data_IF_688089705848
#
_entry.id   IF_688089705848
#
_cell.length_a   1.000
_cell.length_b   1.000
_cell.length_c   1.000
_cell.angle_alpha   90.00
_cell.angle_beta   90.00
_cell.angle_gamma   90.00
#
_symmetry.space_group_name_H-M   'P 1'
#
loop_
_entity.id
_entity.type
_entity.pdbx_description
1 polymer ?
#
# COMPACT_ATOMS: atom_id res chain seq x y z
N UNK A 1 -22.76 41.46 -0.27
CA UNK A 1 -21.81 42.48 1.31
C UNK A 1 -20.32 42.05 1.52
N UNK A 2 -19.49 43.41 2.00
CA UNK A 2 -18.12 42.68 2.18
C UNK A 2 -18.20 41.64 3.71
N UNK A 3 -18.94 41.80 4.42
CA UNK A 3 -19.50 40.63 5.46
C UNK A 3 -19.47 38.83 4.84
N UNK A 4 -20.39 39.22 3.56
CA UNK A 4 -20.46 38.13 2.46
C UNK A 4 -19.45 37.34 2.21
N UNK A 5 -18.35 38.18 1.53
CA UNK A 5 -16.98 37.70 0.98
C UNK A 5 -16.22 37.35 1.95
N UNK A 6 -16.00 38.00 3.28
CA UNK A 6 -15.49 37.59 4.58
C UNK A 6 -15.56 36.23 4.81
N UNK A 7 -16.89 35.70 5.18
CA UNK A 7 -17.30 34.24 5.73
C UNK A 7 -17.41 33.62 4.55
N UNK A 8 -17.39 33.81 3.15
CA UNK A 8 -16.64 32.89 2.15
C UNK A 8 -15.79 32.42 1.87
N UNK A 9 -14.64 33.39 2.36
CA UNK A 9 -13.29 33.44 2.16
C UNK A 9 -12.85 32.02 3.70
N UNK A 10 -13.15 32.70 5.15
CA UNK A 10 -13.27 31.94 5.86
C UNK A 10 -13.51 30.13 5.79
N UNK A 11 -15.03 30.12 4.83
CA UNK A 11 -15.85 28.85 4.68
C UNK A 11 -14.89 27.87 3.83
N UNK A 12 -14.17 28.41 2.57
CA UNK A 12 -13.51 27.81 1.83
C UNK A 12 -12.11 27.01 2.65
N UNK A 13 -11.24 27.36 3.55
CA UNK A 13 -9.92 27.10 4.19
C UNK A 13 -9.79 26.84 5.44
N UNK A 14 -10.77 27.42 5.99
CA UNK A 14 -10.27 27.51 7.56
C UNK A 14 -11.88 27.33 7.96
N UNK A 15 -12.62 26.49 7.18
CA UNK A 15 -13.87 25.89 8.48
C UNK A 15 -13.60 23.89 8.25
N UNK A 16 -13.41 23.42 9.42
CA UNK A 16 -13.08 22.48 9.68
C UNK A 16 -13.81 21.67 9.10
N UNK A 17 -15.49 21.79 8.78
CA UNK A 17 -16.52 20.94 8.63
C UNK A 17 -16.65 20.93 7.11
N UNK A 18 -15.77 21.50 6.19
CA UNK A 18 -15.40 21.83 4.51
C UNK A 18 -14.04 21.48 4.27
N UNK A 19 -13.35 22.05 4.90
CA UNK A 19 -11.78 21.57 4.54
C UNK A 19 -11.07 21.16 5.69
N UNK A 20 -10.59 20.17 5.23
CA UNK A 20 -9.89 18.92 6.08
C UNK A 20 -8.34 18.05 5.31
N UNK A 21 -7.32 18.78 5.35
CA UNK A 21 -6.36 18.10 5.07
C UNK A 21 -5.94 16.98 5.25
N UNK A 22 -6.19 16.38 6.63
CA UNK A 22 -5.97 15.13 7.35
C UNK A 22 -4.85 15.45 8.48
N UNK A 23 -4.53 14.22 8.60
CA UNK A 23 -3.26 13.95 9.53
C UNK A 23 -2.14 14.23 8.60
N UNK A 24 -2.13 13.38 7.27
CA UNK A 24 -1.28 12.95 6.46
C UNK A 24 -0.87 14.38 5.54
N UNK A 25 -2.23 14.97 4.95
CA UNK A 25 -1.79 16.42 4.19
C UNK A 25 -1.03 17.11 5.36
N UNK A 26 -1.61 17.52 6.44
CA UNK A 26 -0.94 18.17 7.19
C UNK A 26 0.55 17.63 7.72
N UNK A 27 0.80 16.53 7.83
CA UNK A 27 2.39 16.00 7.99
C UNK A 27 3.21 16.48 6.71
N UNK A 28 2.82 16.55 5.26
CA UNK A 28 3.64 16.62 4.27
C UNK A 28 3.72 17.66 4.38
N UNK A 29 2.36 18.83 4.80
CA UNK A 29 2.90 20.19 4.16
C UNK A 29 3.93 20.76 5.35
N UNK A 30 3.77 20.08 6.38
CA UNK A 30 4.28 20.59 7.56
C UNK A 30 6.01 20.48 7.12
N UNK A 31 6.25 19.19 6.73
CA UNK A 31 7.54 18.38 6.17
C UNK A 31 7.95 19.07 4.95
N UNK A 32 7.39 19.59 4.27
CA UNK A 32 8.28 20.39 2.66
C UNK A 32 8.00 21.58 3.04
N UNK A 33 7.62 22.66 4.52
CA UNK A 33 8.05 23.96 4.66
C UNK A 33 8.59 23.88 5.56
N UNK A 34 9.31 22.91 6.12
CA UNK A 34 10.71 23.21 7.38
C UNK A 34 9.94 23.26 8.73
N UNK A 35 8.45 23.04 8.76
CA UNK A 35 7.97 23.46 10.27
C UNK A 35 7.86 22.08 10.66
N UNK A 36 7.93 22.86 12.09
CA UNK A 36 8.53 21.28 13.47
C UNK A 36 6.95 20.75 13.37
N UNK A 37 6.98 19.11 12.70
CA UNK A 37 6.01 18.42 13.03
C UNK A 37 5.93 17.86 14.78
N UNK A 38 4.80 18.39 15.46
CA UNK A 38 4.43 17.59 16.51
C UNK A 38 2.93 17.77 16.59
N UNK A 39 2.37 17.10 17.75
CA UNK A 39 1.13 16.38 17.67
C UNK A 39 0.02 17.46 17.91
N UNK A 40 0.57 18.60 18.05
CA UNK A 40 -0.95 19.74 17.99
C UNK A 40 -0.78 20.90 16.51
N UNK A 41 0.03 20.64 15.70
CA UNK A 41 0.30 21.18 14.18
C UNK A 41 -0.82 19.70 14.04
N UNK A 42 -0.70 18.48 14.27
CA UNK A 42 -0.95 17.23 13.06
C UNK A 42 -2.64 17.38 13.72
N UNK A 43 -3.28 17.75 14.69
CA UNK A 43 -4.65 17.61 14.87
C UNK A 43 -5.08 18.90 14.31
N UNK A 44 -4.02 19.83 13.54
CA UNK A 44 -4.64 21.14 13.28
C UNK A 44 -5.15 20.60 11.47
N UNK A 45 -6.67 20.54 11.38
CA UNK A 45 -6.98 19.75 9.98
C UNK A 45 -6.72 21.02 9.12
N UNK A 46 -7.16 22.33 9.47
CA UNK A 46 -7.59 23.45 8.69
C UNK A 46 -6.39 24.13 8.21
N UNK A 47 -5.93 24.81 6.89
CA UNK A 47 -4.93 26.16 6.78
C UNK A 47 -5.09 26.92 7.67
N UNK A 48 -3.66 27.43 8.21
CA UNK A 48 -3.27 28.11 8.80
C UNK A 48 -3.01 29.79 7.90
N UNK A 49 -2.66 30.65 8.69
CA UNK A 49 -2.36 31.78 7.57
C UNK A 49 -0.61 31.96 7.51
N UNK A 50 0.40 30.80 8.03
CA UNK A 50 1.38 30.70 8.49
C UNK A 50 1.84 29.26 6.79
N UNK A 51 0.81 28.46 6.88
CA UNK A 51 0.75 27.28 5.63
C UNK A 51 0.51 28.59 4.50
N UNK A 52 -0.29 29.20 4.14
CA UNK A 52 -0.40 30.24 3.05
C UNK A 52 1.12 31.09 2.20
N UNK A 53 1.56 31.44 3.88
CA UNK A 53 2.23 32.47 3.55
C UNK A 53 3.65 31.42 3.46
N UNK A 54 4.37 30.35 3.89
CA UNK A 54 5.32 29.85 3.81
C UNK A 54 5.20 29.26 2.32
N UNK A 55 4.18 28.52 1.88
CA UNK A 55 3.61 28.67 0.63
C UNK A 55 4.36 29.02 -0.69
N UNK A 56 3.90 30.34 -0.17
CA UNK A 56 4.29 31.64 -1.29
C UNK A 56 5.91 31.82 -0.98
N UNK A 57 6.42 31.69 0.04
CA UNK A 57 7.94 32.15 0.44
C UNK A 57 8.61 30.74 -0.43
N UNK A 58 7.98 29.59 -0.51
CA UNK A 58 8.99 28.39 -0.89
C UNK A 58 8.37 27.94 -2.42
N UNK A 59 7.25 28.85 -3.08
CA UNK A 59 7.37 29.27 -4.41
C UNK A 59 8.48 30.35 -4.89
N UNK A 60 8.16 31.25 -4.57
CA UNK A 60 9.46 32.12 -4.66
C UNK A 60 10.83 31.66 -4.61
N UNK A 61 11.21 31.23 -4.30
CA UNK A 61 12.23 30.11 -3.47
C UNK A 61 12.91 29.71 -4.55
N UNK A 62 11.67 28.44 -4.81
CA UNK A 62 11.92 27.73 -6.08
C UNK A 62 11.93 28.07 -7.43
N UNK A 63 11.55 29.82 -7.52
CA UNK A 63 11.73 30.41 -8.81
C UNK A 63 12.90 31.09 -9.07
N UNK A 64 13.63 31.60 -7.71
CA UNK A 64 14.93 31.80 -7.83
C UNK A 64 16.38 31.15 -7.74
N UNK A 65 16.14 29.95 -7.85
CA UNK A 65 16.62 28.22 -7.55
C UNK A 65 17.19 27.85 -6.66
N UNK A 66 16.94 28.60 -5.53
CA UNK A 66 17.72 28.09 -4.29
C UNK A 66 17.89 26.48 -4.10
N UNK A 67 18.83 26.24 -3.63
CA UNK A 67 19.24 24.84 -3.45
C UNK A 67 18.59 24.05 -2.46
N UNK A 68 18.25 24.46 -1.96
CA UNK A 68 17.66 23.71 -1.15
C UNK A 68 15.47 22.95 -1.59
N UNK A 69 15.68 23.90 -2.44
CA UNK A 69 14.37 23.81 -2.71
C UNK A 69 14.28 22.72 -4.28
N UNK A 70 13.14 22.33 -4.61
CA UNK A 70 13.17 20.94 -5.95
C UNK A 70 11.97 21.28 -6.26
N UNK A 71 11.75 20.79 -7.55
CA UNK A 71 10.26 20.51 -7.98
C UNK A 71 9.84 19.31 -8.01
N UNK A 72 8.62 19.05 -6.95
CA UNK A 72 8.40 17.95 -7.22
C UNK A 72 7.89 16.97 -7.80
N UNK A 73 8.33 15.49 -7.80
CA UNK A 73 7.85 14.15 -8.65
C UNK A 73 6.82 13.85 -8.20
N UNK A 74 5.31 13.81 -9.19
CA UNK A 74 4.62 13.62 -8.79
C UNK A 74 4.13 11.36 -8.63
N UNK A 75 5.53 11.45 -8.98
CA UNK A 75 5.15 9.78 -9.58
C UNK A 75 6.06 8.98 -8.53
N UNK A 76 6.82 9.43 -8.00
CA UNK A 76 7.45 9.43 -6.31
C UNK A 76 6.43 9.23 -5.43
N UNK A 77 6.89 7.99 -4.96
CA UNK A 77 5.83 7.15 -3.74
C UNK A 77 5.61 7.68 -2.68
N UNK A 78 6.84 8.61 -2.30
CA UNK A 78 6.79 9.61 -1.51
C UNK A 78 5.79 10.70 -1.69
N UNK A 79 5.56 10.49 -2.53
CA UNK A 79 3.92 11.80 -2.97
C UNK A 79 2.58 10.96 -3.44
N UNK A 80 2.95 9.35 -3.31
CA UNK A 80 1.50 8.74 -3.61
C UNK A 80 1.31 7.77 -2.84
N UNK A 81 0.21 8.04 -2.14
CA UNK A 81 -0.39 7.30 -1.12
C UNK A 81 -1.14 5.77 -1.22
N UNK A 82 -0.91 4.40 -0.07
CA UNK A 82 -1.85 3.89 -0.81
C UNK A 82 -3.27 4.27 0.45
N UNK A 83 -4.72 4.26 0.11
CA UNK A 83 -5.82 4.26 0.45
C UNK A 83 -6.69 2.96 0.93
N UNK A 84 -6.65 2.73 2.26
CA UNK A 84 -6.82 1.22 2.28
C UNK A 84 -8.26 1.52 2.99
N UNK A 85 -9.17 -0.08 2.96
CA UNK A 85 -10.37 -0.19 2.71
C UNK A 85 -11.19 0.95 3.74
N UNK A 86 -10.66 0.35 4.95
CA UNK A 86 -11.43 1.22 6.37
C UNK A 86 -10.84 2.67 5.90
N UNK A 87 -10.09 3.12 5.73
CA UNK A 87 -10.25 5.03 5.14
C UNK A 87 -11.54 4.99 4.18
N UNK A 88 -11.84 4.49 2.86
CA UNK A 88 -12.73 4.50 1.89
C UNK A 88 -13.86 4.31 2.48
N UNK A 89 -14.28 3.18 3.12
CA UNK A 89 -15.50 3.06 3.74
C UNK A 89 -15.93 3.93 4.90
N UNK A 90 -14.65 4.50 5.87
CA UNK A 90 -15.06 5.60 6.40
C UNK A 90 -15.11 7.40 6.02
N UNK A 91 -14.89 7.12 4.61
CA UNK A 91 -15.48 8.46 3.81
C UNK A 91 -16.55 8.38 3.54
N UNK A 92 -16.90 7.44 2.74
CA UNK A 92 -18.42 6.92 2.38
C UNK A 92 -19.63 6.53 3.72
N UNK A 93 -18.98 6.02 4.54
CA UNK A 93 -19.92 6.16 5.87
C UNK A 93 -20.03 7.58 6.67
N UNK A 94 -19.21 8.39 6.94
CA UNK A 94 -18.98 9.96 6.56
C UNK A 94 -20.27 10.31 5.96
N UNK A 95 -20.18 10.51 4.78
CA UNK A 95 -21.13 11.15 3.95
C UNK A 95 -22.45 10.76 3.89
N UNK A 96 -22.68 8.99 4.40
CA UNK A 96 -24.32 8.68 4.99
C UNK A 96 -24.69 9.63 6.47
N UNK A 97 -23.09 9.87 7.98
CA UNK A 97 -23.35 10.52 9.02
C UNK A 97 -23.79 11.90 8.48
N UNK A 98 -23.54 12.70 8.08
CA UNK A 98 -23.00 13.78 7.61
C UNK A 98 -25.21 14.12 6.71
N UNK A 99 -25.80 13.36 6.10
CA UNK A 99 -26.68 13.14 5.36
C UNK A 99 -27.90 12.99 6.11
N UNK A 100 -27.57 11.73 7.52
CA UNK A 100 -28.66 12.03 8.51
C UNK A 100 -28.69 12.83 9.27
N UNK A 101 -27.40 13.73 9.64
CA UNK A 101 -27.23 14.80 10.62
C UNK A 101 -28.51 16.02 10.01
N UNK A 102 -28.08 16.32 8.60
CA UNK A 102 -28.73 17.14 8.13
C UNK A 102 -30.48 16.45 8.27
N UNK A 103 -30.88 15.65 7.70
CA UNK A 103 -32.21 15.01 8.02
C UNK A 103 -32.61 15.46 9.59
N UNK A 104 -32.61 15.00 10.49
CA UNK A 104 -32.42 15.18 11.48
C UNK A 104 -32.67 16.49 12.24
N UNK A 105 -31.65 17.44 11.78
CA UNK A 105 -32.11 18.94 12.08
C UNK A 105 -33.10 19.25 11.11
N UNK A 106 -33.44 19.14 10.08
CA UNK A 106 -34.48 19.57 9.70
C UNK A 106 -35.74 19.04 9.84
N UNK A 107 -35.91 17.73 10.52
CA UNK A 107 -37.11 17.19 11.14
C UNK A 107 -37.09 17.89 12.74
N UNK A 108 -36.01 17.96 13.34
CA UNK A 108 -36.28 19.10 14.36
C UNK A 108 -36.46 20.18 14.68
N UNK A 109 -36.53 20.86 12.84
CA UNK A 109 -36.93 22.27 13.21
C UNK A 109 -38.47 21.94 13.06
N UNK A 110 -38.54 21.34 12.31
CA UNK A 110 -40.16 21.42 11.68
C UNK A 110 -41.18 20.30 12.90
N UNK A 111 -40.68 19.58 13.79
CA UNK A 111 -41.64 18.92 14.77
C UNK A 111 -41.73 19.68 16.33
N UNK A 112 -43.03 19.72 16.64
CA UNK A 112 -42.99 20.28 17.95
C UNK A 112 -42.27 19.36 19.19
N UNK A 113 -41.52 20.31 20.03
CA UNK A 113 -40.79 19.48 21.16
C UNK A 113 -41.58 18.27 22.20
N UNK A 114 -42.92 18.58 22.18
CA UNK A 114 -43.69 17.66 23.21
C UNK A 114 -44.32 17.00 22.49
N UNK A 115 -44.32 16.72 21.00
CA UNK A 115 -44.86 15.55 19.93
C UNK A 115 -43.65 14.02 19.86
N UNK A 116 -42.42 14.81 19.94
CA UNK A 116 -41.23 14.07 20.19
C UNK A 116 -41.24 13.07 20.99
N UNK A 117 -41.62 11.90 20.55
CA UNK A 117 -41.59 10.92 22.26
C UNK A 117 -40.61 9.80 22.04
N UNK A 118 -40.15 9.64 20.73
CA UNK A 118 -39.05 8.63 20.67
C UNK A 118 -37.72 9.07 19.62
N UNK A 119 -36.52 8.96 19.86
CA UNK A 119 -35.66 9.64 18.95
C UNK A 119 -34.97 8.83 17.69
N UNK A 120 -36.10 7.39 17.69
CA UNK A 120 -36.06 6.30 16.69
C UNK A 120 -36.87 7.55 15.36
N UNK A 121 -37.81 7.98 15.62
CA UNK A 121 -38.38 9.08 14.55
C UNK A 121 -37.89 9.92 14.01
N UNK A 122 -36.58 10.39 14.74
CA UNK A 122 -35.75 11.30 13.83
C UNK A 122 -34.40 10.50 13.21
N UNK A 123 -34.00 9.39 13.82
CA UNK A 123 -33.32 8.82 13.04
C UNK A 123 -33.34 7.42 12.01
N UNK A 124 -32.81 8.01 10.55
CA UNK A 124 -33.19 7.40 9.43
C UNK A 124 -32.01 5.87 9.03
N UNK A 125 -32.20 4.68 9.58
CA UNK A 125 -31.06 3.82 9.32
C UNK A 125 -31.20 3.88 7.71
N UNK A 126 -32.04 4.24 6.90
CA UNK A 126 -31.83 3.61 5.86
C UNK A 126 -30.66 4.47 5.33
N UNK A 127 -30.51 5.90 5.69
CA UNK A 127 -29.48 6.52 5.36
C UNK A 127 -28.05 5.81 4.93
N UNK A 128 -27.78 5.46 6.40
CA UNK A 128 -26.22 4.63 6.30
C UNK A 128 -26.46 3.03 5.82
N UNK A 129 -27.41 2.61 5.86
CA UNK A 129 -27.19 1.44 5.04
C UNK A 129 -27.20 1.77 3.26
N UNK A 130 -27.51 2.40 2.97
CA UNK A 130 -27.46 2.42 1.45
C UNK A 130 -26.02 3.53 1.11
N UNK A 131 -25.03 3.77 1.91
CA UNK A 131 -24.21 4.64 1.80
C UNK A 131 -22.98 3.21 1.87
N UNK A 132 -23.54 1.91 2.64
CA UNK A 132 -22.55 1.11 2.43
C UNK A 132 -22.99 0.06 1.58
N UNK A 133 -24.36 -0.15 1.24
CA UNK A 133 -24.70 -0.66 -0.21
C UNK A 133 -24.08 -0.50 -1.33
N UNK A 134 -23.96 0.72 -1.62
CA UNK A 134 -23.20 1.76 -2.62
C UNK A 134 -21.58 1.41 -2.53
N UNK A 135 -21.17 1.52 -1.53
CA UNK A 135 -19.56 1.16 -1.28
C UNK A 135 -19.25 -0.36 -1.53
N UNK A 136 -19.46 -1.23 -1.01
CA UNK A 136 -19.84 -2.55 -1.52
C UNK A 136 -20.09 -3.09 -2.59
N UNK A 137 -21.49 -2.96 -3.27
CA UNK A 137 -22.05 -3.08 -4.29
C UNK A 137 -21.56 -2.41 -5.38
N UNK A 138 -21.10 -1.40 -5.36
CA UNK A 138 -21.01 0.05 -6.94
C UNK A 138 -19.74 0.24 -6.82
N UNK A 139 -19.04 0.24 -6.39
CA UNK A 139 -17.25 0.95 -5.57
C UNK A 139 -16.58 0.27 -7.32
N UNK A 140 -16.24 0.58 -7.52
CA UNK A 140 -15.14 0.28 -8.99
C UNK A 140 -13.68 -0.68 -8.33
N UNK A 141 -13.64 -0.62 -7.32
CA UNK A 141 -12.84 -1.29 -6.03
C UNK A 141 -13.16 -2.14 -5.35
N UNK A 142 -14.55 -2.50 -5.42
CA UNK A 142 -15.26 -3.65 -5.12
C UNK A 142 -15.57 -4.76 -6.39
N UNK A 143 -14.66 -5.56 -6.06
CA UNK A 143 -14.89 -6.60 -7.23
C UNK A 143 -15.21 -7.99 -6.95
N UNK A 144 -15.62 -9.04 -7.54
CA UNK A 144 -15.79 -10.26 -6.81
C UNK A 144 -14.16 -10.92 -7.23
N UNK A 145 -13.91 -11.58 -6.00
CA UNK A 145 -12.63 -12.31 -5.76
C UNK A 145 -12.17 -13.41 -6.63
N UNK A 146 -11.19 -13.05 -7.75
CA UNK A 146 -10.58 -13.87 -8.54
C UNK A 146 -10.39 -15.35 -7.82
N UNK A 147 -11.00 -16.43 -7.80
CA UNK A 147 -10.85 -17.88 -7.07
C UNK A 147 -10.47 -18.55 -8.13
N UNK A 148 -9.78 -18.96 -9.13
CA UNK A 148 -9.07 -19.45 -10.39
C UNK A 148 -8.03 -20.57 -9.75
N UNK A 149 -7.54 -19.63 -9.08
CA UNK A 149 -6.61 -20.72 -7.71
C UNK A 149 -5.80 -20.16 -6.82
N UNK A 150 -5.15 -20.33 -5.65
CA UNK A 150 -4.35 -20.26 -4.20
C UNK A 150 -3.40 -18.56 -4.66
N UNK A 151 -3.34 -18.90 -5.61
CA UNK A 151 -1.91 -17.64 -6.06
C UNK A 151 -2.58 -16.12 -6.78
N UNK A 152 -4.60 -17.01 -7.82
CA UNK A 152 -5.07 -15.73 -7.82
C UNK A 152 -5.70 -14.99 -7.03
N UNK A 153 -5.83 -15.80 -6.04
CA UNK A 153 -6.50 -14.91 -4.85
C UNK A 153 -5.53 -14.02 -4.14
N UNK A 154 -4.62 -14.66 -3.95
CA UNK A 154 -3.63 -13.70 -2.75
C UNK A 154 -3.06 -12.45 -3.93
N UNK A 155 -2.74 -12.38 -5.24
CA UNK A 155 -2.68 -11.47 -5.80
C UNK A 155 -3.61 -10.91 -5.88
N UNK A 156 -4.95 -10.98 -5.95
CA UNK A 156 -5.77 -9.98 -6.07
C UNK A 156 -6.11 -9.29 -4.86
N UNK A 157 -5.99 -9.55 -3.77
CA UNK A 157 -5.68 -9.37 -2.47
C UNK A 157 -4.77 -8.47 -1.83
N UNK A 158 -4.10 -8.29 -2.45
CA UNK A 158 -2.73 -7.68 -2.90
C UNK A 158 -2.49 -6.45 -4.23
N UNK A 159 -3.25 -6.02 -5.14
CA UNK A 159 -3.86 -5.08 -5.91
C UNK A 159 -3.45 -4.31 -5.33
N UNK A 160 -2.86 -3.36 -6.17
CA UNK A 160 -2.76 -1.96 -5.81
C UNK A 160 -3.53 -1.31 -7.29
N UNK A 161 -4.44 -0.08 -7.51
CA UNK A 161 -4.82 0.58 -8.13
C UNK A 161 -4.62 1.70 -8.58
N UNK A 162 -4.21 2.42 -9.11
CA UNK A 162 -4.54 3.98 -9.65
C UNK A 162 -5.66 4.75 -9.90
N UNK A 163 -6.70 3.37 -10.41
CA UNK A 163 -8.05 3.95 -10.93
C UNK A 163 -8.99 4.19 -9.25
N UNK A 164 -10.10 4.52 -9.40
CA UNK A 164 -11.22 4.38 -8.87
C UNK A 164 -11.69 6.54 -8.36
N UNK A 165 -12.11 6.19 -6.86
CA UNK A 165 -12.93 7.56 -6.63
C UNK A 165 -11.55 8.03 -6.04
N UNK A 166 -11.12 9.45 -6.97
CA UNK A 166 -10.49 10.19 -5.95
C UNK A 166 -8.56 9.89 -6.94
N UNK A 167 -8.60 8.70 -7.52
CA UNK A 167 -7.53 8.34 -8.76
C UNK A 167 -7.45 9.12 -10.03
N UNK A 168 -6.70 8.62 -10.80
CA UNK A 168 -6.91 8.91 -12.49
C UNK A 168 -7.99 7.88 -12.66
N UNK A 169 -8.02 8.52 -14.15
CA UNK A 169 -9.20 8.00 -15.05
C UNK A 169 -8.17 7.61 -16.41
N UNK A 170 -8.52 6.23 -16.59
CA UNK A 170 -7.57 5.30 -17.49
C UNK A 170 -7.47 6.35 -18.67
N UNK A 171 -8.73 7.24 -19.39
CA UNK A 171 -8.37 7.96 -20.79
C UNK A 171 -7.78 8.80 -20.93
N UNK A 172 -6.95 9.83 -19.07
CA UNK A 172 -6.47 10.63 -18.69
C UNK A 172 -5.17 10.14 -18.22
N UNK A 173 -5.01 9.20 -17.92
CA UNK A 173 -3.69 8.76 -17.51
C UNK A 173 -2.36 8.89 -18.93
N UNK A 174 -1.36 9.52 -18.74
CA UNK A 174 -0.58 9.55 -20.01
C UNK A 174 0.55 8.30 -19.73
N UNK A 175 1.56 8.56 -20.32
CA UNK A 175 2.85 7.73 -20.77
C UNK A 175 3.41 7.78 -19.31
N UNK A 176 3.54 8.72 -18.72
CA UNK A 176 4.72 8.61 -17.58
C UNK A 176 3.80 8.28 -16.78
N UNK A 177 3.02 8.77 -15.79
CA UNK A 177 2.29 7.79 -15.12
C UNK A 177 2.07 6.37 -14.80
N UNK A 178 2.00 5.51 -15.98
CA UNK A 178 2.30 4.14 -16.25
C UNK A 178 3.64 3.53 -15.97
N UNK A 179 4.60 4.55 -16.73
CA UNK A 179 5.97 4.00 -16.46
C UNK A 179 6.73 3.43 -14.64
N UNK A 180 7.99 2.62 -15.02
CA UNK A 180 8.39 2.01 -13.85
C UNK A 180 9.28 2.94 -13.31
N UNK A 181 8.50 3.76 -12.06
CA UNK A 181 9.38 4.91 -11.11
C UNK A 181 10.44 4.25 -10.21
N UNK A 182 11.65 4.44 -9.89
CA UNK A 182 12.82 4.26 -9.18
C UNK A 182 12.05 4.16 -7.75
N UNK A 183 11.43 4.54 -7.37
CA UNK A 183 10.97 4.71 -5.59
C UNK A 183 9.92 3.42 -5.98
N UNK A 184 9.42 2.60 -6.86
CA UNK A 184 8.72 1.03 -6.67
C UNK A 184 9.72 0.62 -6.12
N UNK A 185 10.68 0.17 -6.09
CA UNK A 185 11.87 -0.96 -5.61
C UNK A 185 11.01 -0.79 -4.32
N UNK A 186 11.13 -2.43 -3.96
CA UNK A 186 10.79 -3.09 -2.69
C UNK A 186 9.36 -2.88 -2.50
N UNK A 187 8.62 -1.78 -2.83
CA UNK A 187 7.14 -1.34 -2.75
C UNK A 187 6.30 -2.07 -3.46
N UNK A 188 6.27 -1.63 -4.79
CA UNK A 188 5.56 -2.19 -6.27
C UNK A 188 6.36 -3.26 -6.96
N UNK A 189 5.90 -4.77 -7.67
CA UNK A 189 6.62 -5.13 -8.61
C UNK A 189 6.61 -4.35 -9.96
N UNK A 190 6.97 -4.73 -10.52
CA UNK A 190 7.67 -4.00 -11.75
C UNK A 190 7.66 -4.66 -12.59
N UNK A 191 7.24 -5.88 -12.61
CA UNK A 191 6.77 -7.07 -13.78
C UNK A 191 5.07 -7.15 -13.61
N UNK A 192 4.75 -7.61 -12.17
CA UNK A 192 3.24 -7.89 -12.15
C UNK A 192 2.31 -6.91 -12.44
N UNK A 193 1.87 -7.11 -13.82
CA UNK A 193 0.95 -5.74 -14.07
C UNK A 193 0.12 -6.59 -15.10
N UNK A 194 -1.37 -6.18 -15.22
CA UNK A 194 -2.07 -6.55 -16.61
C UNK A 194 -2.12 -5.75 -18.02
N UNK A 195 -1.85 -6.47 -18.47
CA UNK A 195 -1.55 -6.54 -20.21
C UNK A 195 -2.73 -5.15 -20.52
N UNK A 196 -2.51 -4.69 -21.77
CA UNK A 196 -3.07 -3.66 -22.82
C UNK A 196 -3.35 -2.42 -22.08
N UNK A 197 -4.74 -1.83 -21.43
CA UNK A 197 -4.97 -0.29 -21.36
C UNK A 197 -4.67 -0.22 -20.23
N UNK A 198 -4.52 -1.55 -19.14
CA UNK A 198 -4.16 -1.28 -17.55
C UNK A 198 -3.14 -1.21 -17.50
N UNK A 199 -2.12 -1.58 -18.04
CA UNK A 199 -0.41 -1.37 -18.18
C UNK A 199 -0.41 -0.19 -17.04
N UNK A 200 0.55 -0.87 -16.29
CA UNK A 200 0.98 0.67 -15.01
C UNK A 200 0.04 1.35 -14.06
N UNK A 201 -1.07 0.97 -14.29
CA UNK A 201 -2.47 1.64 -13.59
C UNK A 201 -3.26 0.69 -12.50
N UNK A 202 -2.87 -0.90 -12.53
CA UNK A 202 -2.87 -1.56 -12.16
C UNK A 202 -1.63 -2.32 -11.75
N UNK A 203 -1.13 -2.52 -10.59
CA UNK A 203 0.40 -3.29 -10.35
C UNK A 203 0.19 -4.29 -8.96
N UNK A 204 0.84 -4.45 -8.65
CA UNK A 204 0.74 -5.54 -7.44
C UNK A 204 1.97 -4.95 -6.19
N UNK A 205 1.65 -5.06 -5.38
CA UNK A 205 2.58 -5.24 -3.99
C UNK A 205 3.77 -6.48 -3.74
N UNK A 206 4.67 -5.52 -3.72
CA UNK A 206 6.44 -6.23 -3.96
C UNK A 206 6.63 -7.28 -2.15
N UNK A 207 6.71 -8.69 -2.40
CA UNK A 207 6.74 -9.57 -1.54
C UNK A 207 7.04 -9.33 0.20
N UNK A 208 8.15 -8.44 0.43
CA UNK A 208 7.75 -7.61 1.57
C UNK A 208 7.35 -6.20 2.10
N UNK A 209 6.57 -5.66 0.50
CA UNK A 209 6.10 -4.13 0.83
C UNK A 209 4.95 -4.36 2.25
N UNK A 210 5.26 -2.60 2.87
CA UNK A 210 4.09 -3.24 4.05
C UNK A 210 3.80 -1.42 3.51
N UNK A 211 2.55 -1.16 4.73
CA UNK A 211 2.01 -0.09 4.67
C UNK A 211 2.02 1.00 5.85
N UNK A 212 2.88 1.99 6.20
CA UNK A 212 3.09 2.73 7.48
C UNK A 212 1.69 3.49 8.22
N UNK A 213 1.84 3.92 8.87
CA UNK A 213 0.63 4.81 9.94
C UNK A 213 -0.12 5.77 8.91
N UNK A 214 1.05 6.50 7.54
CA UNK A 214 0.30 7.77 7.07
C UNK A 214 0.11 6.81 5.21
N UNK A 215 -0.22 5.92 5.93
CA UNK A 215 -0.39 4.74 4.19
C UNK A 215 0.38 5.27 3.32
N UNK A 216 1.67 5.39 3.01
CA UNK A 216 3.31 4.97 2.17
C UNK A 216 2.96 4.12 2.64
N UNK A 217 3.87 3.50 1.28
CA UNK A 217 4.77 2.39 1.05
C UNK A 217 6.28 2.36 1.55
N UNK A 218 6.00 1.18 2.52
CA UNK A 218 7.35 0.81 2.94
C UNK A 218 8.12 -0.46 2.76
N UNK A 219 9.02 -0.80 2.75
CA UNK A 219 9.97 -1.84 2.03
C UNK A 219 11.37 -1.57 3.66
N UNK A 220 11.49 -3.21 3.84
CA UNK A 220 12.65 -3.42 4.67
C UNK A 220 13.96 -3.08 4.75
N UNK A 221 15.01 -3.17 5.61
CA UNK A 221 16.22 -2.96 5.23
C UNK A 221 17.38 -3.18 5.90
N UNK A 222 18.10 -3.83 6.31
CA UNK A 222 19.21 -4.30 7.02
C UNK A 222 19.99 -3.04 7.36
N UNK A 223 20.13 -3.03 8.43
CA UNK A 223 21.29 -1.26 8.86
C UNK A 223 22.59 -2.31 8.52
N UNK A 224 23.60 -1.16 8.56
CA UNK A 224 24.68 -1.58 7.82
C UNK A 224 25.94 -0.67 8.84
N UNK A 225 26.55 -0.86 9.51
CA UNK A 225 27.42 0.04 10.90
C UNK A 225 28.59 -0.36 10.70
N UNK A 226 29.55 -0.03 9.96
CA UNK A 226 31.17 0.32 10.35
C UNK A 226 31.21 -1.07 9.29
N UNK A 227 30.68 -0.70 7.52
CA UNK A 227 31.13 -1.83 6.46
C UNK A 227 30.59 -3.53 7.12
N UNK A 228 29.76 -3.69 7.89
CA UNK A 228 28.91 -4.76 8.80
C UNK A 228 27.86 -4.56 8.28
N UNK A 229 26.74 -5.59 7.87
CA UNK A 229 25.29 -5.62 7.85
C UNK A 229 25.05 -6.28 9.35
N UNK A 230 23.95 -5.82 9.80
CA UNK A 230 23.30 -6.10 11.07
C UNK A 230 22.41 -6.78 10.90
N UNK A 231 21.87 -7.38 11.47
CA UNK A 231 20.64 -8.33 11.94
C UNK A 231 18.83 -7.22 11.69
N UNK A 232 19.26 -5.93 12.92
CA UNK A 232 18.27 -5.43 12.79
C UNK A 232 17.91 -4.72 11.18
N UNK A 233 16.27 -4.74 11.15
CA UNK A 233 15.76 -4.57 10.33
C UNK A 233 14.99 -3.13 10.62
N UNK A 234 15.26 -1.97 9.57
CA UNK A 234 14.32 -1.02 9.51
C UNK A 234 13.91 -0.73 7.84
N UNK A 235 12.09 -0.31 8.39
CA UNK A 235 11.54 0.04 7.44
C UNK A 235 11.63 1.12 6.87
N UNK A 236 11.63 1.55 5.78
CA UNK A 236 12.10 3.40 5.07
C UNK A 236 10.90 3.03 3.92
N UNK A 237 10.11 4.19 4.24
CA UNK A 237 9.81 5.14 2.98
C UNK A 237 10.43 5.49 1.96
N UNK A 238 9.45 5.76 0.68
CA UNK A 238 10.40 6.10 -0.58
C UNK A 238 11.63 7.31 -0.39
N UNK A 239 11.22 8.41 0.75
CA UNK A 239 11.61 9.70 0.80
C UNK A 239 12.73 9.74 1.60
N UNK A 240 13.16 8.62 2.36
CA UNK A 240 13.72 8.08 3.14
C UNK A 240 15.27 7.41 3.00
N UNK A 241 14.41 6.39 1.97
CA UNK A 241 15.44 5.76 1.35
C UNK A 241 16.11 6.69 0.59
N UNK A 242 15.78 7.30 -0.50
CA UNK A 242 16.49 8.37 -1.01
C UNK A 242 17.98 9.35 -0.85
N UNK A 243 17.50 9.84 0.99
CA UNK A 243 18.15 10.26 1.70
C UNK A 243 19.56 9.15 2.05
N UNK A 244 19.57 8.08 1.82
CA UNK A 244 20.37 6.47 2.24
C UNK A 244 20.83 6.54 0.89
N UNK A 245 22.06 5.63 1.32
CA UNK A 245 22.69 4.81 0.61
C UNK A 245 23.14 3.33 0.80
N UNK A 246 22.28 2.43 -0.16
CA UNK A 246 21.69 1.27 -0.20
C UNK A 246 22.32 0.52 -1.32
N UNK A 247 22.69 -1.35 -0.18
CA UNK A 247 23.50 -1.84 -1.29
C UNK A 247 22.66 -3.36 -1.69
N UNK A 248 22.73 -3.60 -2.62
CA UNK A 248 21.91 -4.74 -3.09
C UNK A 248 22.84 -5.84 -2.23
N UNK A 249 22.11 -7.39 -1.73
CA UNK A 249 22.44 -8.02 -1.15
C UNK A 249 24.19 -9.17 -1.71
N UNK A 250 24.13 -8.53 -3.11
CA UNK A 250 25.01 -9.46 -3.71
C UNK A 250 26.98 -9.11 -3.09
N UNK A 251 26.59 -7.23 -2.71
CA UNK A 251 27.44 -7.56 -2.61
C UNK A 251 28.54 -8.01 -1.69
N UNK A 252 28.18 -8.58 -0.81
CA UNK A 252 28.53 -9.24 1.07
C UNK A 252 29.52 -10.13 0.47
N UNK A 253 30.66 -10.13 1.11
CA UNK A 253 31.66 -10.89 0.94
C UNK A 253 31.23 -12.82 1.25
N UNK A 254 32.08 -13.55 0.61
CA UNK A 254 31.99 -14.60 0.85
C UNK A 254 33.22 -14.99 1.96
N UNK A 255 32.90 -15.89 2.81
CA UNK A 255 33.38 -15.98 4.19
C UNK A 255 34.37 -17.10 3.74
N UNK A 256 35.39 -17.68 4.83
CA UNK A 256 36.51 -18.79 3.98
C UNK A 256 35.68 -20.19 4.07
N UNK A 257 34.39 -20.06 3.99
CA UNK A 257 34.05 -21.80 4.00
C UNK A 257 32.66 -21.37 2.74
N UNK A 258 32.85 -19.95 2.09
CA UNK A 258 31.82 -19.66 0.75
C UNK A 258 30.70 -19.25 1.50
N UNK A 259 30.45 -19.27 2.33
CA UNK A 259 29.09 -18.39 2.81
C UNK A 259 28.93 -17.17 2.69
N UNK A 260 27.82 -16.17 2.29
CA UNK A 260 27.92 -14.91 2.62
C UNK A 260 28.60 -14.66 3.64
N UNK A 261 29.60 -14.11 4.64
CA UNK A 261 30.04 -12.74 5.30
C UNK A 261 28.65 -11.16 5.44
N UNK A 262 28.76 -11.33 6.79
CA UNK A 262 28.14 -10.21 6.84
C UNK A 262 29.20 -8.45 6.26
N UNK A 263 30.53 -8.99 5.76
CA UNK A 263 30.68 -7.75 5.75
C UNK A 263 31.05 -7.26 4.09
N UNK A 264 30.99 -6.20 4.06
CA UNK A 264 31.28 -5.30 2.93
C UNK A 264 32.71 -5.56 2.35
N UNK A 265 32.59 -5.66 0.85
CA UNK A 265 34.26 -5.43 0.50
C UNK A 265 35.13 -4.38 0.64
N UNK A 266 36.40 -4.59 1.08
CA UNK A 266 36.94 -3.30 0.98
C UNK A 266 37.43 -2.62 -0.10
N UNK A 267 37.16 -0.72 -0.06
CA UNK A 267 37.17 0.25 -1.01
C UNK A 267 35.44 0.55 -1.47
N UNK A 268 35.19 0.52 -2.77
CA UNK A 268 34.31 0.67 -3.24
C UNK A 268 33.21 -0.47 -3.92
N UNK A 269 32.23 -0.22 -4.01
CA UNK A 269 30.78 -0.79 -3.98
C UNK A 269 29.71 -0.16 -4.80
N UNK A 270 28.56 -1.32 -5.67
CA UNK A 270 28.18 -0.58 -6.16
C UNK A 270 26.90 -0.56 -5.46
N UNK A 271 26.24 0.67 -5.02
CA UNK A 271 24.76 1.11 -4.18
C UNK A 271 24.23 1.99 -4.80
N UNK A 272 22.88 2.14 -4.48
CA UNK A 272 21.86 3.10 -4.99
C UNK A 272 21.93 4.54 -3.77
N UNK A 273 22.46 5.43 -4.38
CA UNK A 273 22.32 6.65 -4.00
C UNK A 273 21.89 7.93 -4.06
N UNK A 274 20.83 8.35 -3.83
CA UNK A 274 20.02 9.52 -4.68
C UNK A 274 19.07 9.34 -5.58
N UNK A 275 18.68 8.01 -5.57
CA UNK A 275 17.90 7.26 -6.43
C UNK A 275 18.60 6.55 -7.69
N UNK A 276 20.21 6.83 -7.93
CA UNK A 276 20.88 6.37 -8.95
C UNK A 276 21.52 5.27 -8.42
N UNK A 277 22.58 4.23 -9.26
CA UNK A 277 22.94 3.65 -9.19
C UNK A 277 24.47 3.91 -8.88
N UNK A 278 25.33 4.22 -8.18
CA UNK A 278 26.68 5.02 -8.10
C UNK A 278 27.48 3.73 -7.26
N UNK A 279 28.98 3.96 -7.47
CA UNK A 279 30.10 3.39 -6.89
C UNK A 279 30.53 4.36 -5.54
N UNK A 280 30.04 3.78 -4.07
CA UNK A 280 30.36 4.36 -3.18
C UNK A 280 31.18 3.76 -2.21
N UNK A 281 32.20 4.40 -1.38
CA UNK A 281 32.32 3.36 -0.49
C UNK A 281 31.81 2.39 0.35
N UNK A 282 32.20 1.42 0.55
CA UNK A 282 31.86 0.58 1.84
C UNK A 282 31.46 1.53 3.22
N UNK A 283 31.96 2.00 4.10
CA UNK A 283 32.12 2.78 4.77
C UNK A 283 30.57 3.51 4.58
N UNK A 284 30.49 4.22 3.77
CA UNK A 284 29.33 5.03 3.16
C UNK A 284 27.90 4.17 3.41
N UNK A 285 27.82 3.00 2.89
CA UNK A 285 26.25 1.89 2.84
C UNK A 285 26.04 1.87 3.98
N UNK A 286 24.65 2.18 4.57
CA UNK A 286 23.94 2.78 5.60
C UNK A 286 22.46 1.55 5.64
N UNK A 287 22.63 0.91 4.69
CA UNK A 287 20.96 0.20 4.32
C UNK A 287 21.59 -0.98 3.50
N UNK A 288 21.15 -1.98 3.36
CA UNK A 288 21.49 -3.47 2.70
C UNK A 288 20.14 -3.79 2.82
N UNK A 289 19.77 -4.41 1.14
CA UNK A 289 18.24 -4.96 0.80
C UNK A 289 18.37 -6.58 1.99
N UNK A 290 17.32 -7.06 2.29
CA UNK A 290 16.77 -8.03 3.00
C UNK A 290 17.05 -9.57 2.43
N UNK A 291 16.56 -9.04 0.74
CA UNK A 291 16.66 -10.50 0.38
C UNK A 291 16.35 -10.11 -1.42
N UNK A 292 16.90 -10.61 -2.33
CA UNK A 292 16.62 -10.29 -3.71
C UNK A 292 15.80 -10.46 -4.16
N UNK A 293 14.57 -11.07 -3.64
CA UNK A 293 13.39 -11.70 -3.77
C UNK A 293 12.21 -9.87 -3.46
N UNK A 294 13.15 -9.23 -2.99
CA UNK A 294 12.09 -8.44 -2.16
C UNK A 294 11.67 -7.76 -3.22
N UNK A 295 12.20 -6.98 -4.64
CA UNK A 295 11.79 -6.22 -5.61
C UNK A 295 10.68 -7.23 -6.20
N UNK A 296 10.21 -8.07 -6.40
CA UNK A 296 9.18 -9.24 -6.80
C UNK A 296 8.11 -9.18 -6.10
N UNK A 297 6.99 -9.11 -7.25
CA UNK A 297 5.68 -9.60 -6.22
C UNK A 297 5.74 -11.15 -6.73
N UNK A 298 4.14 -11.47 -5.73
CA UNK A 298 4.34 -12.76 -6.10
C UNK A 298 4.58 -13.97 -6.76
N UNK A 299 3.69 -13.63 -7.49
CA UNK A 299 3.79 -14.64 -9.15
C UNK A 299 5.09 -14.25 -9.74
N UNK A 300 5.75 -13.55 -9.81
CA UNK A 300 6.74 -13.22 -10.56
C UNK A 300 8.04 -14.13 -9.82
N UNK A 301 7.88 -14.19 -8.43
CA UNK A 301 9.15 -14.73 -7.30
C UNK A 301 8.55 -16.22 -7.06
N UNK A 302 7.78 -16.78 -7.67
CA UNK A 302 7.41 -18.55 -8.01
C UNK A 302 7.85 -18.93 -9.51
N UNK A 303 8.33 -18.14 -10.38
CA UNK A 303 9.07 -18.38 -11.65
C UNK A 303 10.71 -18.50 -11.15
N UNK A 304 11.11 -19.92 -11.34
CA UNK A 304 12.74 -20.04 -11.39
C UNK A 304 13.16 -19.88 -12.50
N UNK A 305 14.86 -19.45 -12.70
CA UNK A 305 15.51 -18.69 -13.45
C UNK A 305 14.59 -17.07 -14.27
N UNK A 306 14.30 -16.30 -13.63
CA UNK A 306 13.56 -15.02 -13.77
C UNK A 306 14.47 -14.18 -14.04
N UNK A 307 15.75 -14.51 -13.68
CA UNK A 307 17.28 -13.69 -13.88
C UNK A 307 17.39 -13.44 -15.22
N UNK A 308 17.15 -14.79 -15.81
CA UNK A 308 17.29 -14.93 -17.57
C UNK A 308 16.55 -14.69 -18.39
N UNK A 309 15.07 -14.51 -17.79
CA UNK A 309 14.15 -14.01 -19.14
C UNK A 309 13.96 -12.53 -18.85
N UNK A 310 13.39 -12.51 -20.07
CA UNK A 310 12.94 -11.26 -20.71
C UNK A 310 11.57 -10.53 -19.82
N UNK A 311 11.64 -9.19 -19.24
CA UNK A 311 10.84 -8.75 -18.85
C UNK A 311 9.27 -8.98 -19.04
N UNK A 312 8.78 -8.54 -20.49
CA UNK A 312 7.66 -9.02 -20.88
C UNK A 312 6.93 -10.69 -20.87
N UNK A 313 8.62 -11.25 -21.23
CA UNK A 313 8.16 -12.92 -20.47
C UNK A 313 7.85 -12.91 -19.74
N UNK A 314 8.66 -12.55 -18.58
CA UNK A 314 8.23 -12.65 -17.21
C UNK A 314 6.75 -12.16 -17.03
N UNK A 315 6.04 -11.14 -17.44
CA UNK A 315 5.14 -10.61 -16.74
C UNK A 315 4.03 -10.97 -17.59
N UNK A 316 3.92 -11.73 -18.74
CA UNK A 316 3.14 -12.92 -19.02
C UNK A 316 3.07 -13.96 -18.19
N UNK A 317 4.04 -14.70 -18.19
CA UNK A 317 4.08 -15.93 -17.22
C UNK A 317 3.44 -15.45 -15.69
N UNK A 318 3.97 -14.60 -15.51
CA UNK A 318 2.75 -14.01 -13.90
C UNK A 318 1.68 -14.20 -13.79
N UNK A 319 1.10 -13.44 -15.34
CA UNK A 319 0.05 -13.56 -15.44
C UNK A 319 -1.05 -14.54 -15.96
N UNK A 320 -0.09 -15.27 -16.77
CA UNK A 320 -0.57 -16.76 -17.24
C UNK A 320 -1.15 -17.69 -15.88
N UNK A 321 0.11 -17.73 -14.95
CA UNK A 321 -0.05 -18.40 -13.40
C UNK A 321 -1.29 -17.99 -12.91
N UNK A 322 -1.57 -17.00 -12.94
CA UNK A 322 -3.17 -16.77 -11.95
C UNK A 322 -4.09 -17.28 -12.29
N UNK A 323 -3.79 -17.82 -14.43
CA UNK A 323 -5.33 -18.82 -15.06
C UNK A 323 -4.90 -19.70 -15.13
N UNK A 324 -3.90 -20.46 -14.49
CA UNK A 324 -3.88 -22.21 -14.20
C UNK A 324 -5.15 -22.66 -13.08
N UNK A 325 -5.82 -23.18 -13.73
CA UNK A 325 -6.57 -24.20 -13.15
C UNK A 325 -6.15 -25.35 -12.32
N UNK A 326 -6.62 -26.07 -10.90
CA UNK A 326 -6.26 -26.69 -10.31
C UNK A 326 -6.48 -27.81 -10.72
N UNK A 327 -5.45 -28.99 -10.80
CA UNK A 327 -5.73 -30.71 -11.49
C UNK A 327 -6.69 -31.36 -10.38
N UNK A 328 -7.10 -32.35 -10.99
CA UNK A 328 -7.76 -33.30 -10.02
C UNK A 328 -6.74 -33.77 -8.61
N UNK A 329 -5.64 -34.14 -9.45
CA UNK A 329 -4.48 -34.28 -8.68
C UNK A 329 -3.31 -33.74 -8.69
N UNK A 330 -2.72 -33.22 -8.21
CA UNK A 330 -2.31 -31.98 -7.37
C UNK A 330 -0.63 -32.57 -7.79
N UNK A 331 0.51 -31.85 -8.28
CA UNK A 331 1.56 -32.59 -8.53
C UNK A 331 3.06 -31.65 -7.81
N UNK A 332 3.58 -31.64 -7.09
CA UNK A 332 4.45 -30.44 -6.70
C UNK A 332 5.35 -30.31 -8.19
N UNK A 333 5.69 -29.50 -8.07
CA UNK A 333 6.80 -28.52 -9.19
C UNK A 333 7.85 -29.43 -8.81
N UNK A 334 8.84 -29.57 -10.38
CA UNK A 334 9.92 -30.25 -10.16
C UNK A 334 10.95 -29.63 -9.60
N UNK A 335 10.91 -28.03 -10.40
CA UNK A 335 11.85 -26.85 -10.08
C UNK A 335 10.50 -26.11 -9.87
N UNK A 336 11.65 -25.35 -7.92
CA UNK A 336 10.91 -24.73 -7.58
C UNK A 336 11.76 -23.39 -6.85
N UNK A 337 11.24 -22.16 -6.29
CA UNK A 337 12.36 -21.52 -6.10
C UNK A 337 12.04 -21.05 -4.56
N UNK A 338 11.06 -22.36 -3.80
CA UNK A 338 10.99 -22.52 -2.25
C UNK A 338 10.03 -21.12 -1.86
N UNK A 339 9.72 -20.95 -2.78
CA UNK A 339 7.94 -19.86 -2.47
C UNK A 339 6.68 -20.83 -2.43
N UNK A 340 6.56 -21.68 -3.06
CA UNK A 340 5.41 -22.39 -3.31
C UNK A 340 4.64 -22.79 -1.87
N UNK A 341 4.88 -22.44 -1.17
CA UNK A 341 4.64 -22.55 0.68
C UNK A 341 3.68 -21.60 0.54
N UNK A 342 3.76 -20.29 0.10
CA UNK A 342 2.74 -19.40 -0.53
C UNK A 342 0.97 -19.33 -0.17
N UNK A 343 0.97 -20.40 -0.77
CA UNK A 343 -0.45 -21.14 -0.96
C UNK A 343 -0.75 -21.35 0.29
N UNK A 344 -0.51 -21.73 1.21
CA UNK A 344 -0.85 -21.49 3.16
C UNK A 344 -1.45 -20.05 3.56
N UNK A 345 -1.08 -18.92 3.02
CA UNK A 345 -1.56 -17.66 2.84
C UNK A 345 -2.71 -17.69 2.55
N UNK A 346 -2.90 -18.25 1.51
CA UNK A 346 -4.49 -18.30 0.77
C UNK A 346 -5.70 -18.91 1.98
N UNK A 347 -6.63 -18.54 1.43
CA UNK A 347 -8.36 -18.80 2.25
C UNK A 347 -8.49 -20.29 2.11
N UNK A 348 -7.96 -20.59 1.06
CA UNK A 348 -8.30 -21.46 0.49
C UNK A 348 -7.51 -23.17 1.52
N UNK A 349 -6.57 -23.03 2.19
CA UNK A 349 -6.10 -24.24 2.85
C UNK A 349 -6.72 -24.09 4.47
N UNK A 350 -6.82 -25.42 4.89
CA UNK A 350 -7.27 -25.24 5.96
C UNK A 350 -5.62 -25.46 6.59
N UNK A 351 -5.40 -24.48 8.04
CA UNK A 351 -4.46 -24.78 9.10
C UNK A 351 -4.54 -24.60 10.31
N UNK A 352 -4.44 -25.40 11.14
CA UNK A 352 -4.62 -25.51 12.55
C UNK A 352 -3.93 -24.42 13.10
N UNK A 353 -4.84 -24.22 14.31
CA UNK A 353 -4.68 -23.21 15.10
C UNK A 353 -3.75 -23.33 16.22
N UNK A 354 -4.02 -24.27 16.62
CA UNK A 354 -2.83 -24.88 17.95
C UNK A 354 -2.07 -26.21 17.47
N UNK A 355 -0.51 -26.43 17.66
CA UNK A 355 -0.15 -28.44 17.84
C UNK A 355 -1.18 -29.05 18.53
N UNK A 356 -1.18 -30.22 17.75
CA UNK A 356 -1.84 -30.94 18.62
C UNK A 356 -1.66 -32.69 17.37
N UNK A 357 -2.13 -33.61 18.30
CA UNK A 357 -2.13 -34.98 17.67
C UNK A 357 -3.31 -34.93 16.45
N UNK A 358 -3.37 -35.45 16.01
CA UNK A 358 -4.68 -35.74 15.00
C UNK A 358 -5.38 -37.21 15.65
N UNK A 359 -6.45 -37.13 16.04
CA UNK A 359 -7.70 -37.73 17.09
C UNK A 359 -8.40 -38.46 16.04
N UNK A 360 -8.66 -37.27 14.71
CA UNK A 360 -10.01 -37.95 13.52
C UNK A 360 -9.58 -37.54 12.56
N UNK A 361 -9.29 -38.17 11.68
CA UNK A 361 -9.09 -37.87 9.82
C UNK A 361 -10.31 -38.37 9.47
N UNK A 362 -11.10 -37.90 8.47
CA UNK A 362 -12.11 -38.54 7.46
C UNK A 362 -11.81 -37.57 6.50
N UNK A 363 -12.61 -37.81 5.06
CA UNK A 363 -13.02 -36.96 4.32
C UNK A 363 -13.54 -35.42 4.11
N UNK A 364 -14.09 -35.38 5.15
CA UNK A 364 -14.87 -34.16 5.58
C UNK A 364 -14.29 -33.28 6.82
N UNK A 365 -13.72 -33.94 7.53
CA UNK A 365 -13.49 -33.02 9.20
C UNK A 365 -11.90 -33.59 9.20
N UNK A 366 -11.03 -32.79 10.25
CA UNK A 366 -10.13 -33.11 10.93
C UNK A 366 -10.54 -32.91 12.19
N UNK A 367 -10.29 -33.54 13.18
CA UNK A 367 -10.38 -33.69 14.49
C UNK A 367 -8.51 -33.31 15.55
N UNK A 368 -8.07 -32.57 16.01
CA UNK A 368 -7.65 -32.23 16.78
C UNK A 368 -7.29 -32.50 17.87
N UNK A 369 -6.49 -33.70 19.05
CA UNK A 369 -6.66 -33.44 20.19
C UNK A 369 -8.33 -33.21 21.14
N UNK A 370 -8.77 -34.00 20.19
CA UNK A 370 -10.99 -34.04 20.95
C UNK A 370 -11.10 -33.11 21.03
N UNK A 371 -10.77 -31.97 20.66
CA UNK A 371 -11.24 -30.83 20.39
C UNK A 371 -11.77 -30.04 19.96
N UNK A 372 -10.54 -29.40 18.74
CA UNK A 372 -10.77 -29.10 17.73
C UNK A 372 -10.52 -29.79 16.61
N UNK A 373 -12.27 -29.13 16.31
CA UNK A 373 -12.83 -29.61 14.69
C UNK A 373 -12.63 -28.38 13.67
N UNK A 374 -11.96 -28.97 12.40
CA UNK A 374 -11.60 -28.34 11.25
C UNK A 374 -12.40 -28.77 9.85
N UNK A 375 -13.57 -28.47 9.72
CA UNK A 375 -14.64 -28.51 8.34
C UNK A 375 -13.73 -28.85 7.33
N UNK A 376 -13.60 -29.20 6.50
CA UNK A 376 -13.21 -29.46 5.15
C UNK A 376 -14.40 -29.39 4.28
N UNK A 377 -13.97 -28.38 3.22
CA UNK A 377 -15.19 -28.08 2.18
C UNK A 377 -14.86 -28.97 0.91
N UNK A 378 -16.34 -29.71 0.38
CA UNK A 378 -16.16 -30.67 -0.79
C UNK A 378 -16.34 -30.09 -1.61
N UNK A 379 -15.99 -30.27 -2.95
CA UNK A 379 -16.56 -30.03 -3.86
C UNK A 379 -17.48 -29.02 -4.03
N UNK A 380 -17.46 -28.02 -3.76
CA UNK A 380 -17.65 -26.23 -3.37
C UNK A 380 -17.30 -25.34 -4.90
N UNK A 381 -18.36 -25.12 -5.46
CA UNK A 381 -18.15 -24.06 -6.35
C UNK A 381 -17.36 -22.70 -6.24
N UNK A 382 -16.18 -22.54 -6.65
CA UNK A 382 -15.84 -21.35 -6.78
C UNK A 382 -16.18 -20.06 -7.77
N UNK A 383 -15.73 -18.69 -7.38
CA UNK A 383 -16.84 -17.88 -7.67
C UNK A 383 -16.35 -17.76 -9.78
#
# INVERSE_FOLDING_TARGET
TLANARSAMMRLFFDPKRYNLGRVGRYKLATKLGFPVNDEMLETVTLTKEDVIGALKYLVRLKAGDEDTSIDDIDHLGNRRLRTIDELASDELRKGFLKLRRTVQERLTMRDPEELKKITELVNSKAVSSSIDFFFGRSELSQVVDQTNPLSQLTHERRLSALGPGGLNRKRAGFEVRDVHISHYGRICPVETPEGNNIGLISSLSLYASVDEYGFLVTPYRCVSRSRASDEVRWLRADEENEAVLAPPDVLEADRSGRASRKLPEGNVLARAQGDVSEVRSEDVRFMDVSPKQTMGVSAALIPFLEHDDANRALMGSNMQRQAVPLIRTEPPIVATGLEKVAANSGMVVKAQKGGVVTYLDAERIVIDHSDEYVLRKFAKLN
#
